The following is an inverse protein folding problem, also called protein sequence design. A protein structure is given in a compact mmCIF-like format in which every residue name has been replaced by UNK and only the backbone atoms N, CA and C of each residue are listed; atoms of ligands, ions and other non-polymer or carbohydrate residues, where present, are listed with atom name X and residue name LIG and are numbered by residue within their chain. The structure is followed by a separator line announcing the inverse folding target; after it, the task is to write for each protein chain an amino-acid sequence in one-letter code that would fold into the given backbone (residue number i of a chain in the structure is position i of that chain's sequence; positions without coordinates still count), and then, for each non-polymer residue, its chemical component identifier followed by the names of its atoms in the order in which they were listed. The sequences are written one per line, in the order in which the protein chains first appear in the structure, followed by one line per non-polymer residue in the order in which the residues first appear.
data_IF_773288694404
#
_entry.id   IF_773288694404
#
_cell.length_a   1.000
_cell.length_b   1.000
_cell.length_c   1.000
_cell.angle_alpha   90.00
_cell.angle_beta   90.00
_cell.angle_gamma   90.00
#
_symmetry.space_group_name_H-M   'P 1'
#
loop_
_entity.id
_entity.type
_entity.pdbx_description
1 polymer ?
#
# COMPACT_ATOMS: atom_id res chain seq x y z
N UNK A 1 30.52 -16.31 -9.21
CA UNK A 1 29.09 -16.64 -10.01
C UNK A 1 28.07 -15.14 -9.13
N UNK A 2 27.24 -15.07 -9.96
CA UNK A 2 26.03 -13.93 -9.88
C UNK A 2 24.61 -14.29 -10.04
N UNK A 3 23.78 -14.23 -8.49
CA UNK A 3 22.43 -14.72 -8.95
C UNK A 3 21.77 -13.64 -8.88
N UNK A 4 21.27 -13.25 -10.14
CA UNK A 4 20.51 -12.17 -10.77
C UNK A 4 18.92 -12.97 -10.98
N UNK A 5 18.34 -13.54 -10.11
CA UNK A 5 17.33 -14.61 -10.79
C UNK A 5 15.26 -14.22 -10.41
N UNK A 6 15.66 -12.47 -9.90
CA UNK A 6 14.43 -11.82 -9.47
C UNK A 6 13.92 -12.62 -7.78
N UNK A 7 12.68 -12.41 -7.78
CA UNK A 7 11.87 -12.66 -6.82
C UNK A 7 11.84 -14.29 -7.10
N UNK A 8 11.50 -14.83 -5.61
CA UNK A 8 10.86 -16.30 -5.70
C UNK A 8 11.95 -17.38 -5.92
N UNK A 9 13.48 -17.06 -6.17
CA UNK A 9 13.97 -17.99 -6.44
C UNK A 9 14.59 -18.62 -5.38
N UNK A 10 14.90 -19.83 -5.03
CA UNK A 10 15.47 -20.85 -4.37
C UNK A 10 16.80 -21.29 -4.34
N UNK A 11 17.47 -21.04 -5.41
CA UNK A 11 18.61 -21.04 -6.04
C UNK A 11 19.95 -20.61 -4.66
N UNK A 12 19.95 -20.18 -3.72
CA UNK A 12 20.51 -19.79 -2.45
C UNK A 12 20.20 -21.03 -1.28
N UNK A 13 19.27 -21.24 -1.14
CA UNK A 13 18.56 -22.79 -0.51
C UNK A 13 19.91 -23.82 0.14
N UNK A 14 20.53 -23.81 -1.19
CA UNK A 14 21.20 -25.26 -1.59
C UNK A 14 22.36 -25.03 -0.89
N UNK A 15 22.70 -23.80 -1.36
CA UNK A 15 24.29 -23.34 -0.93
C UNK A 15 24.04 -22.84 0.50
N UNK A 16 23.02 -22.81 1.38
CA UNK A 16 23.72 -22.90 2.68
C UNK A 16 22.76 -21.67 3.31
N UNK A 17 22.53 -20.56 2.51
CA UNK A 17 21.78 -19.29 2.61
C UNK A 17 20.19 -19.56 3.77
N UNK A 18 20.39 -18.62 4.23
CA UNK A 18 18.69 -18.85 5.15
C UNK A 18 17.81 -17.80 3.90
N UNK A 19 16.80 -18.40 3.86
CA UNK A 19 15.70 -17.96 3.10
C UNK A 19 14.95 -17.53 3.94
N UNK A 20 13.96 -16.19 3.41
CA UNK A 20 12.98 -15.42 4.48
C UNK A 20 11.81 -15.61 3.54
N UNK A 21 10.83 -16.19 3.85
CA UNK A 21 9.34 -16.93 3.15
C UNK A 21 9.11 -15.76 2.20
N UNK A 22 8.63 -16.11 0.59
CA UNK A 22 7.99 -15.33 -0.31
C UNK A 22 6.54 -14.77 -0.04
N UNK A 23 6.33 -13.91 -0.30
CA UNK A 23 5.22 -13.21 -0.57
C UNK A 23 4.99 -12.12 -1.38
N UNK A 24 3.29 -12.01 -1.97
CA UNK A 24 3.69 -10.90 -3.37
C UNK A 24 3.37 -9.54 -2.22
N UNK A 25 3.76 -8.75 -2.79
CA UNK A 25 3.56 -6.92 -2.37
C UNK A 25 3.35 -6.34 -3.57
N UNK A 26 3.35 -5.24 -2.78
CA UNK A 26 3.53 -3.97 -4.18
C UNK A 26 1.83 -4.61 -5.23
N UNK A 27 0.62 -4.95 -4.31
CA UNK A 27 -0.30 -5.51 -4.91
C UNK A 27 -1.90 -4.98 -4.31
N UNK A 28 -2.81 -5.08 -5.36
CA UNK A 28 -3.95 -4.23 -4.34
C UNK A 28 -4.24 -5.28 -2.57
N UNK A 29 -5.20 -4.61 -2.33
CA UNK A 29 -5.78 -5.04 -1.55
C UNK A 29 -7.11 -5.71 -1.18
N UNK A 30 -7.74 -6.63 -0.37
CA UNK A 30 -8.89 -6.97 -0.84
C UNK A 30 -9.47 -6.43 0.54
N UNK A 31 -10.81 -5.75 0.62
CA UNK A 31 -11.35 -5.26 1.96
C UNK A 31 -12.91 -5.29 1.44
N UNK A 32 -13.72 -5.64 2.68
CA UNK A 32 -14.91 -5.50 2.58
C UNK A 32 -15.26 -4.90 1.64
N UNK A 33 -16.64 -5.38 0.90
CA UNK A 33 -16.53 -4.89 0.13
C UNK A 33 -18.24 -4.24 -0.20
N UNK A 34 -18.98 -4.20 0.79
CA UNK A 34 -20.11 -3.49 1.50
C UNK A 34 -19.85 -1.90 1.57
N UNK A 35 -18.53 -1.86 2.37
CA UNK A 35 -18.04 -0.62 2.76
C UNK A 35 -17.66 0.57 1.21
N UNK A 36 -17.44 -0.30 -0.15
CA UNK A 36 -16.83 0.17 -1.08
C UNK A 36 -18.07 -0.03 -2.23
N UNK A 37 -19.24 -0.12 -1.91
CA UNK A 37 -20.19 -0.64 -2.92
C UNK A 37 -20.53 0.83 -3.43
N UNK A 38 -20.65 0.22 -5.01
CA UNK A 38 -20.91 1.19 -6.25
C UNK A 38 -19.60 2.18 -6.55
N UNK A 39 -18.37 2.53 -5.53
CA UNK A 39 -16.71 3.07 -6.06
C UNK A 39 -16.36 2.51 -6.84
N UNK A 40 -16.40 1.21 -7.45
CA UNK A 40 -15.48 0.72 -8.31
C UNK A 40 -15.31 1.65 -9.54
N UNK A 41 -13.60 1.31 -10.02
CA UNK A 41 -13.22 2.63 -10.84
C UNK A 41 -13.04 4.10 -10.83
N UNK A 42 -13.61 4.48 -9.74
CA UNK A 42 -13.19 5.41 -8.86
C UNK A 42 -12.35 5.74 -7.58
N UNK A 43 -11.57 6.96 -8.63
CA UNK A 43 -10.14 7.48 -7.76
C UNK A 43 -10.51 8.30 -6.65
N UNK A 44 -9.51 8.53 -5.56
CA UNK A 44 -9.84 9.59 -4.69
C UNK A 44 -8.86 9.83 -4.21
N UNK A 45 -7.96 10.98 -4.12
CA UNK A 45 -6.72 11.68 -3.11
C UNK A 45 -7.29 11.64 -1.25
N UNK A 46 -6.52 10.78 -0.64
CA UNK A 46 -6.73 10.82 0.46
C UNK A 46 -5.40 10.54 1.17
N UNK A 47 -5.29 10.59 2.25
CA UNK A 47 -4.66 9.96 3.39
C UNK A 47 -5.02 9.06 3.91
N UNK A 48 -4.40 7.95 3.81
CA UNK A 48 -4.89 6.21 4.57
C UNK A 48 -3.66 6.03 5.36
N UNK A 49 -4.44 5.56 6.12
CA UNK A 49 -3.96 4.99 7.59
C UNK A 49 -4.30 3.21 8.19
N UNK A 50 -3.11 2.45 8.47
CA UNK A 50 -3.40 1.26 8.19
C UNK A 50 -2.99 1.25 9.86
N UNK A 51 -4.64 0.47 10.43
CA UNK A 51 -4.33 -0.11 11.98
C UNK A 51 -4.48 -1.48 12.43
N UNK A 52 -3.35 -1.70 13.43
CA UNK A 52 -3.48 -2.80 14.06
C UNK A 52 -3.64 -2.72 15.27
N UNK A 53 -4.59 -3.50 15.47
CA UNK A 53 -5.11 -3.62 17.08
C UNK A 53 -4.75 -2.31 17.72
N UNK A 54 -5.53 -1.41 17.63
CA UNK A 54 -5.44 0.20 17.23
C UNK A 54 -4.23 0.96 17.53
N UNK A 55 -3.55 0.49 17.00
CA UNK A 55 -2.16 1.29 16.89
C UNK A 55 -1.88 1.35 15.09
N UNK A 56 -1.37 3.10 15.00
CA UNK A 56 -1.30 3.05 13.88
C UNK A 56 0.31 2.20 13.05
N UNK A 57 0.14 1.40 12.20
CA UNK A 57 1.54 1.02 11.87
C UNK A 57 2.17 1.57 10.57
N UNK A 58 1.33 1.69 9.27
CA UNK A 58 1.67 3.03 8.11
C UNK A 58 1.16 3.75 7.90
N UNK A 59 1.07 4.75 7.28
CA UNK A 59 0.30 6.14 7.14
C UNK A 59 1.14 6.17 5.94
N UNK A 60 0.43 7.05 5.05
CA UNK A 60 0.64 7.66 3.30
C UNK A 60 -0.38 8.54 3.15
N UNK A 61 0.12 9.30 2.07
CA UNK A 61 -0.71 10.18 1.42
C UNK A 61 -0.86 10.10 0.02
N UNK A 62 -2.15 10.08 -0.79
CA UNK A 62 -1.92 9.19 -2.52
C UNK A 62 -3.55 9.25 -2.78
N UNK A 63 -3.32 8.54 -4.11
CA UNK A 63 -4.44 8.37 -4.92
C UNK A 63 -4.84 7.02 -4.06
N UNK A 64 -6.13 6.94 -4.22
CA UNK A 64 -6.37 5.38 -3.87
C UNK A 64 -7.63 5.16 -4.94
N UNK A 65 -7.71 3.87 -5.95
CA UNK A 65 -8.64 3.30 -7.16
C UNK A 65 -9.44 2.20 -5.96
N UNK A 66 -10.88 2.65 -6.21
CA UNK A 66 -11.61 1.58 -5.27
C UNK A 66 -11.87 0.73 -7.07
N UNK A 67 -12.08 -0.56 -6.34
CA UNK A 67 -12.53 -2.15 -7.14
C UNK A 67 -13.27 -2.69 -6.32
N UNK A 68 -13.82 -3.44 -7.45
CA UNK A 68 -15.23 -4.61 -7.11
C UNK A 68 -14.84 -4.95 -5.56
N UNK A 69 -13.10 -5.40 -5.44
CA UNK A 69 -13.31 -6.70 -4.70
C UNK A 69 -12.31 -6.06 -3.37
N UNK A 70 -12.11 -4.14 -3.30
CA UNK A 70 -11.13 -3.93 -2.47
C UNK A 70 -10.50 -2.45 -3.08
N UNK A 71 -9.57 -2.44 -2.90
CA UNK A 71 -8.90 -1.01 -3.03
C UNK A 71 -7.51 -1.40 -4.29
N UNK A 72 -7.01 -0.39 -4.78
CA UNK A 72 -6.14 -0.39 -5.75
C UNK A 72 -4.95 1.09 -5.86
N UNK A 73 -4.12 1.36 -6.78
CA UNK A 73 -3.25 2.66 -6.68
C UNK A 73 -2.53 2.36 -6.23
N UNK A 74 -1.24 3.27 -6.34
CA UNK A 74 0.18 3.15 -5.48
C UNK A 74 0.41 3.35 -4.20
N UNK A 75 -0.72 3.87 -4.00
CA UNK A 75 -1.42 4.16 -2.01
C UNK A 75 -1.44 2.88 -1.42
N UNK A 76 -2.40 2.11 -1.93
CA UNK A 76 -2.44 0.49 -2.00
C UNK A 76 -1.70 -0.60 -2.16
N UNK A 77 -0.77 -0.12 -3.14
CA UNK A 77 0.46 -0.83 -3.62
C UNK A 77 1.12 -0.86 -2.09
N UNK A 78 1.39 0.39 -1.97
CA UNK A 78 2.31 1.04 -1.31
C UNK A 78 2.27 0.03 0.53
N UNK A 79 0.50 0.50 0.85
CA UNK A 79 -0.02 -0.01 1.55
C UNK A 79 -0.06 -1.69 2.10
N UNK A 80 -0.18 -2.35 1.16
CA UNK A 80 0.37 -3.61 0.69
C UNK A 80 1.22 -4.31 1.41
N UNK A 81 2.33 -3.70 1.38
CA UNK A 81 4.08 -3.72 2.17
C UNK A 81 3.78 -4.08 3.40
N UNK A 82 2.57 -3.76 4.09
CA UNK A 82 2.72 -3.50 5.99
C UNK A 82 1.55 -4.16 6.31
N UNK A 83 0.57 -4.24 5.24
CA UNK A 83 -1.36 -4.87 5.78
C UNK A 83 -0.95 -6.37 6.02
N UNK A 84 -1.84 -6.35 6.61
CA UNK A 84 -2.21 -7.64 7.35
C UNK A 84 -3.69 -8.10 7.10
N UNK A 85 -4.62 -9.43 7.03
CA UNK A 85 -5.41 -9.40 7.11
C UNK A 85 -6.25 -9.75 8.50
N UNK A 86 -6.92 -8.95 8.59
CA UNK A 86 -7.56 -8.40 9.71
C UNK A 86 -7.34 -6.81 10.51
N UNK A 87 -6.33 -6.14 9.61
CA UNK A 87 -6.07 -4.55 9.88
C UNK A 87 -7.34 -3.64 9.47
N UNK A 88 -7.16 -2.53 9.79
CA UNK A 88 -8.18 -1.51 9.59
C UNK A 88 -7.37 -0.56 8.90
N UNK A 89 -7.98 -0.42 7.51
CA UNK A 89 -7.88 0.31 6.80
C UNK A 89 -8.41 2.18 7.33
N UNK A 90 -8.14 2.73 7.34
CA UNK A 90 -8.82 4.14 7.76
C UNK A 90 -8.94 5.32 6.61
N UNK A 91 -9.05 5.85 6.02
CA UNK A 91 -9.27 6.58 4.72
C UNK A 91 -9.65 7.97 5.01
N UNK A 92 -8.79 9.03 5.42
CA UNK A 92 -9.02 10.77 5.61
C UNK A 92 -9.31 11.28 4.09
N UNK A 93 -10.42 11.29 3.55
CA UNK A 93 -11.15 11.40 2.52
C UNK A 93 -10.49 13.22 1.91
N UNK A 94 -10.20 13.87 3.03
CA UNK A 94 -10.12 14.64 2.77
C UNK A 94 -9.02 15.64 3.51
N UNK A 95 -7.87 15.38 3.44
CA UNK A 95 -6.91 15.34 4.82
C UNK A 95 -6.35 16.71 4.71
N UNK A 96 -6.63 17.90 3.76
CA UNK A 96 -6.37 19.01 3.52
C UNK A 96 -7.37 20.00 4.85
N UNK A 97 -8.50 19.03 5.20
CA UNK A 97 -9.17 19.85 5.60
C UNK A 97 -9.36 18.92 7.76
N UNK A 98 -9.41 20.12 8.33
CA UNK A 98 -9.46 19.83 9.90
C UNK A 98 -10.93 19.66 9.87
N UNK A 99 -11.36 18.64 10.88
CA UNK A 99 -12.95 18.11 11.62
C UNK A 99 -13.60 19.30 11.28
N UNK A 100 -13.03 20.24 11.86
CA UNK A 100 -13.56 21.78 12.31
C UNK A 100 -14.05 22.92 11.10
N UNK A 101 -13.03 22.40 10.15
CA UNK A 101 -13.18 23.29 9.23
C UNK A 101 -14.08 22.28 8.21
N UNK A 102 -14.03 20.76 7.97
CA UNK A 102 -15.07 20.17 7.25
C UNK A 102 -16.51 20.78 7.64
N UNK A 103 -16.54 20.16 9.03
CA UNK A 103 -17.98 20.44 9.50
C UNK A 103 -18.88 21.94 9.36
N UNK A 104 -17.84 22.54 9.62
CA UNK A 104 -18.57 24.22 9.21
C UNK A 104 -18.99 24.58 7.45
N UNK A 105 -18.05 23.75 6.58
CA UNK A 105 -18.30 23.56 5.53
C UNK A 105 -19.28 22.57 5.18
N UNK A 106 -19.62 21.48 5.45
CA UNK A 106 -20.77 21.20 5.75
C UNK A 106 -21.87 21.71 5.87
N UNK A 107 -22.17 22.51 7.08
CA UNK A 107 -23.09 23.51 7.73
C UNK A 107 -23.22 24.38 6.31
N UNK A 108 -22.18 25.20 6.17
CA UNK A 108 -23.02 26.04 4.96
C UNK A 108 -23.16 25.51 3.49
N UNK A 109 -23.09 24.37 3.39
CA UNK A 109 -23.34 24.13 1.99
C UNK A 109 -24.67 23.68 2.52
N UNK A 110 -25.03 22.51 3.47
CA UNK A 110 -26.62 22.50 4.17
C UNK A 110 -27.36 23.58 3.87
N UNK A 111 -26.86 24.83 4.26
CA UNK A 111 -27.65 25.72 4.58
C UNK A 111 -28.15 26.62 3.39
N UNK A 112 -27.13 26.80 2.15
CA UNK A 112 -27.28 26.91 0.89
C UNK A 112 -27.83 25.99 0.15
N UNK A 113 -28.06 24.50 0.17
CA UNK A 113 -28.78 23.70 -0.92
C UNK A 113 -29.86 23.00 -0.44
N UNK A 114 -30.36 23.24 0.75
CA UNK A 114 -31.52 22.95 1.51
C UNK A 114 -31.54 21.34 1.37
N UNK A 115 -30.70 20.47 0.23
CA UNK A 115 -30.82 19.13 -0.10
C UNK A 115 -30.07 18.65 0.02
N UNK A 116 -30.15 17.23 1.32
CA UNK A 116 -28.92 16.04 1.36
C UNK A 116 -28.41 15.67 0.15
N UNK A 117 -28.95 15.59 -0.87
CA UNK A 117 -28.51 15.01 -2.20
C UNK A 117 -27.23 15.71 -3.17
N UNK A 118 -27.70 16.86 -2.24
CA UNK A 118 -26.80 18.29 -3.07
C UNK A 118 -25.20 18.81 -1.85
N UNK A 119 -25.31 17.83 -0.72
CA UNK A 119 -24.23 18.66 0.49
C UNK A 119 -22.62 18.28 -0.10
N UNK A 120 -22.65 17.26 -0.84
CA UNK A 120 -21.20 17.01 -1.42
C UNK A 120 -20.67 17.34 -2.72
N UNK A 121 -21.79 18.21 -2.91
CA UNK A 121 -21.70 18.80 -4.92
C UNK A 121 -20.08 19.60 -4.27
N UNK A 122 -19.41 19.60 -5.46
CA UNK A 122 -17.65 19.81 -5.13
C UNK A 122 -16.76 19.88 -3.99
N UNK A 123 -17.37 19.43 -3.76
CA UNK A 123 -16.38 18.13 -2.32
C UNK A 123 -16.17 16.83 -3.09
N UNK A 124 -16.82 15.90 -3.37
CA UNK A 124 -16.92 14.57 -3.43
C UNK A 124 -17.32 14.76 -5.21
N UNK A 125 -16.49 13.42 -5.85
CA UNK A 125 -17.46 13.07 -6.97
C UNK A 125 -19.12 11.95 -6.15
N UNK A 126 -20.30 12.28 -6.91
CA UNK A 126 -21.51 12.05 -6.66
C UNK A 126 -21.20 10.90 -5.60
N UNK A 127 -20.97 9.39 -6.63
CA UNK A 127 -21.09 8.19 -5.76
C UNK A 127 -20.25 8.32 -4.56
N UNK A 128 -19.10 8.81 -4.30
CA UNK A 128 -18.35 9.09 -2.74
C UNK A 128 -19.31 9.65 -1.87
N UNK A 129 -19.78 10.73 -2.26
CA UNK A 129 -20.70 11.53 -1.57
C UNK A 129 -21.96 9.90 -1.18
N UNK A 130 -22.88 9.86 -1.98
CA UNK A 130 -23.52 8.77 -1.45
C UNK A 130 -22.79 7.42 -0.78
N UNK A 131 -21.82 7.66 -0.68
CA UNK A 131 -21.27 6.03 0.08
C UNK A 131 -20.88 6.51 1.19
N UNK A 132 -20.90 8.38 1.79
CA UNK A 132 -20.64 8.48 2.82
C UNK A 132 -21.73 8.78 3.83
N UNK A 133 -22.88 8.87 2.59
CA UNK A 133 -24.31 9.44 3.25
C UNK A 133 -24.80 8.07 3.89
N UNK A 134 -24.51 6.90 3.20
CA UNK A 134 -24.67 5.48 3.71
C UNK A 134 -24.58 4.69 5.03
N UNK A 135 -23.18 5.60 5.25
CA UNK A 135 -22.91 5.18 6.72
C UNK A 135 -23.33 5.35 7.34
N UNK A 136 -23.83 6.92 7.61
CA UNK A 136 -24.07 8.05 8.50
C UNK A 136 -25.98 6.90 8.98
N UNK A 137 -25.90 7.16 10.23
CA UNK A 137 -26.92 6.68 11.02
C UNK A 137 -28.28 7.80 11.21
N UNK A 138 -27.68 9.00 11.53
CA UNK A 138 -28.25 10.00 11.95
C UNK A 138 -28.50 10.97 10.47
N UNK A 139 -27.59 11.12 9.53
CA UNK A 139 -27.36 12.04 8.21
C UNK A 139 -26.67 13.92 9.07
N UNK A 140 -26.13 13.71 10.56
CA UNK A 140 -26.14 15.04 11.32
C UNK A 140 -24.86 15.30 10.50
N UNK A 141 -24.26 16.17 10.09
CA UNK A 141 -23.05 17.37 9.59
C UNK A 141 -22.24 16.71 10.81
N UNK A 142 -22.50 16.14 11.84
CA UNK A 142 -20.87 16.31 12.96
C UNK A 142 -20.46 14.94 12.29
N UNK A 143 -21.37 13.43 11.87
CA UNK A 143 -21.50 12.59 12.35
C UNK A 143 -20.89 12.14 10.27
N UNK A 144 -20.83 12.82 9.66
CA UNK A 144 -20.65 12.88 7.82
C UNK A 144 -19.36 13.52 8.17
N UNK A 145 -19.15 14.54 8.67
CA UNK A 145 -17.56 15.13 8.77
C UNK A 145 -16.31 13.89 9.39
N UNK A 146 -17.24 13.39 10.54
CA UNK A 146 -16.45 12.06 11.36
C UNK A 146 -16.19 10.72 10.05
N UNK A 147 -16.97 10.15 9.20
CA UNK A 147 -17.11 9.50 8.39
C UNK A 147 -16.21 9.88 7.53
N UNK A 148 -16.19 11.17 6.46
CA UNK A 148 -15.26 11.62 6.00
C UNK A 148 -14.04 11.55 6.35
N UNK A 149 -13.65 11.98 7.73
CA UNK A 149 -12.26 12.30 8.21
C UNK A 149 -11.57 10.54 8.32
N UNK A 150 -12.44 9.39 8.73
CA UNK A 150 -12.40 8.12 8.68
C UNK A 150 -13.32 7.30 8.42
N UNK A 151 -12.76 6.95 7.01
CA UNK A 151 -13.55 6.20 6.32
C UNK A 151 -12.81 5.33 6.02
N UNK A 152 -13.68 3.66 7.02
CA UNK A 152 -13.16 2.32 7.41
C UNK A 152 -13.36 1.38 6.71
N UNK A 153 -12.07 0.60 6.10
CA UNK A 153 -12.18 -0.70 5.25
C UNK A 153 -11.95 -1.95 6.41
N UNK A 154 -12.20 -2.90 6.27
CA UNK A 154 -10.83 -4.00 6.83
C UNK A 154 -10.98 -4.96 6.09
N UNK A 155 -9.55 -4.74 5.89
CA UNK A 155 -8.25 -5.57 5.07
C UNK A 155 -8.28 -6.82 5.21
N UNK A 156 -8.90 -7.72 4.34
CA UNK A 156 -9.25 -9.48 3.98
C UNK A 156 -7.88 -9.71 3.57
N UNK A 157 -6.85 -8.92 3.33
CA UNK A 157 -5.43 -10.12 2.74
C UNK A 157 -4.97 -8.76 1.53
N UNK A 158 -4.27 -9.58 0.45
CA UNK A 158 -3.65 -9.17 -0.74
C UNK A 158 -4.86 -9.34 -1.58
N UNK A 159 -4.90 -9.00 -2.94
CA UNK A 159 -5.91 -8.92 -3.65
C UNK A 159 -5.37 -9.70 -4.82
N UNK A 160 -5.52 -9.14 -6.42
CA UNK A 160 -4.46 -9.83 -7.01
C UNK A 160 -3.20 -9.87 -7.31
N UNK A 161 -3.23 -11.14 -6.58
CA UNK A 161 -1.41 -11.52 -5.87
C UNK A 161 -0.67 -12.22 -7.28
N UNK A 162 -1.74 -12.23 -8.37
CA UNK A 162 -0.58 -12.62 -9.60
C UNK A 162 -0.13 -11.87 -10.63
N UNK A 163 -0.72 -10.56 -10.14
CA UNK A 163 -0.15 -9.12 -10.89
C UNK A 163 0.30 -8.63 -9.78
N UNK A 164 0.95 -9.15 -9.21
CA UNK A 164 2.25 -8.44 -7.94
C UNK A 164 2.90 -7.93 -8.50
N UNK A 165 3.92 -6.32 -8.28
CA UNK A 165 4.91 -6.27 -9.00
C UNK A 165 6.11 -6.66 -8.30
N UNK A 166 6.09 -6.85 -7.05
CA UNK A 166 7.50 -7.18 -6.27
C UNK A 166 7.11 -8.72 -5.49
N UNK A 167 8.11 -9.53 -4.93
CA UNK A 167 7.89 -10.47 -4.08
C UNK A 167 9.20 -10.20 -2.82
N UNK A 168 8.30 -10.14 -1.91
CA UNK A 168 8.95 -9.80 -0.87
C UNK A 168 9.71 -10.92 -0.15
N UNK A 169 10.90 -11.30 0.48
CA UNK A 169 11.25 -12.22 0.60
C UNK A 169 12.54 -12.90 -0.10
N UNK A 170 13.54 -13.55 0.32
CA UNK A 170 14.41 -14.53 -0.77
C UNK A 170 15.57 -14.73 0.27
N UNK A 171 17.18 -14.12 -0.04
CA UNK A 171 17.90 -14.73 0.65
C UNK A 171 18.28 -13.54 1.97
N UNK A 172 18.38 -13.89 3.31
CA UNK A 172 18.63 -13.23 4.65
C UNK A 172 19.81 -11.87 4.17
N UNK A 173 19.44 -10.81 4.32
CA UNK A 173 20.56 -9.62 3.55
C UNK A 173 21.73 -9.39 4.51
N UNK A 174 22.10 -10.09 6.07
CA UNK A 174 22.65 -10.18 6.74
C UNK A 174 23.46 -10.75 6.09
N UNK A 175 23.60 -12.16 5.17
CA UNK A 175 24.46 -13.20 5.46
C UNK A 175 25.45 -12.48 4.10
N UNK A 176 24.98 -11.14 3.52
CA UNK A 176 25.95 -11.06 2.29
C UNK A 176 26.52 -9.43 2.68
N UNK A 177 27.29 -8.94 1.68
CA UNK A 177 28.23 -8.15 2.04
C UNK A 177 27.89 -6.79 1.16
N UNK A 178 27.25 -5.42 2.10
CA UNK A 178 27.08 -4.70 1.77
C UNK A 178 27.37 -3.54 0.63
N UNK A 179 28.61 -3.82 0.58
CA UNK A 179 29.93 -3.30 -0.02
C UNK A 179 29.98 -3.86 -2.03
N UNK A 180 30.20 -5.19 -1.48
CA UNK A 180 30.26 -5.82 -2.65
C UNK A 180 29.29 -6.65 -3.30
N UNK A 181 28.23 -7.05 -2.51
CA UNK A 181 27.39 -7.66 -2.32
C UNK A 181 27.70 -9.71 -2.51
N UNK A 182 28.65 -9.89 -2.19
CA UNK A 182 29.24 -11.06 -1.75
C UNK A 182 28.53 -11.85 -1.13
N UNK A 183 28.15 -12.95 -1.04
CA UNK A 183 28.28 -13.94 0.40
C UNK A 183 28.98 -14.35 1.48
N UNK A 184 28.81 -13.87 2.51
CA UNK A 184 29.83 -13.90 3.73
C UNK A 184 29.79 -15.40 3.88
N UNK A 185 29.20 -16.52 3.05
CA UNK A 185 28.99 -18.09 3.09
C UNK A 185 29.99 -18.56 2.09
N UNK A 186 29.63 -18.30 1.04
CA UNK A 186 30.29 -18.97 -0.11
C UNK A 186 31.21 -17.33 -0.93
N UNK A 187 32.47 -18.01 -0.50
CA UNK A 187 33.16 -16.89 -1.65
C UNK A 187 33.18 -17.14 -2.77
N UNK A 188 33.37 -15.83 -3.69
CA UNK A 188 32.89 -15.55 -5.13
C UNK A 188 31.73 -16.03 -5.16
N UNK A 189 30.80 -16.19 -4.51
CA UNK A 189 29.10 -16.12 -4.56
C UNK A 189 28.48 -14.43 -4.74
N UNK A 190 28.07 -13.69 -5.38
CA UNK A 190 27.09 -12.90 -5.19
C UNK A 190 25.87 -12.63 -5.44
N UNK A 191 24.71 -11.89 -4.66
CA UNK A 191 23.38 -12.26 -5.02
C UNK A 191 22.45 -10.58 -5.51
N UNK A 192 21.86 -10.31 -6.22
CA UNK A 192 21.55 -9.09 -6.15
C UNK A 192 19.88 -9.16 -6.64
N UNK A 193 19.21 -7.69 -6.66
CA UNK A 193 17.71 -7.28 -6.46
C UNK A 193 17.13 -8.29 -5.64
N UNK A 194 15.85 -8.68 -6.37
CA UNK A 194 15.02 -9.51 -5.51
C UNK A 194 15.26 -10.93 -4.93
N UNK A 195 16.69 -11.09 -5.11
CA UNK A 195 17.08 -12.54 -4.81
C UNK A 195 17.35 -12.50 -3.42
N UNK A 196 17.91 -11.60 -2.86
CA UNK A 196 17.70 -10.97 -1.16
C UNK A 196 16.54 -10.38 -1.00
N UNK A 197 16.07 -11.18 0.38
CA UNK A 197 14.94 -10.01 0.88
C UNK A 197 15.20 -8.40 1.19
N UNK A 198 15.11 -8.04 0.23
CA UNK A 198 14.57 -6.14 -0.38
C UNK A 198 13.55 -5.63 -0.91
N UNK A 199 12.86 -5.35 -0.49
CA UNK A 199 11.46 -4.46 -1.11
C UNK A 199 11.17 -2.93 -0.69
N UNK A 200 11.13 -2.17 -1.84
CA UNK A 200 10.84 -0.75 -2.01
C UNK A 200 9.48 -0.71 -2.49
N UNK A 201 9.00 0.90 -1.69
CA UNK A 201 7.74 1.47 -2.72
C UNK A 201 7.37 1.41 -3.87
N UNK A 202 6.52 1.56 -4.78
CA UNK A 202 5.93 1.64 -5.70
C UNK A 202 6.66 2.98 -6.14
N UNK A 203 7.33 3.10 -7.21
CA UNK A 203 7.80 4.41 -7.83
C UNK A 203 9.47 3.66 -8.74
N UNK A 204 9.74 2.81 -8.81
CA UNK A 204 11.24 2.50 -9.68
C UNK A 204 11.96 2.40 -8.42
N UNK A 205 11.64 2.31 -7.37
CA UNK A 205 12.73 1.90 -6.47
C UNK A 205 13.86 0.36 -5.85
N UNK A 206 12.20 -0.45 -7.05
CA UNK A 206 12.90 -2.01 -6.72
C UNK A 206 14.15 -2.49 -8.09
N UNK A 207 13.35 -1.66 -9.05
CA UNK A 207 14.59 -1.49 -10.07
C UNK A 207 15.87 -0.79 -10.26
N UNK A 208 15.19 0.31 -9.46
CA UNK A 208 16.62 0.70 -9.10
C UNK A 208 17.65 0.21 -8.18
N UNK A 209 16.60 -0.80 -7.42
CA UNK A 209 17.89 -1.59 -6.62
C UNK A 209 18.39 -2.81 -7.10
N UNK A 210 18.01 -2.85 -8.04
CA UNK A 210 18.19 -4.40 -9.28
C UNK A 210 19.46 -3.73 -9.90
N UNK A 211 19.45 -3.02 -10.35
CA UNK A 211 20.58 -2.04 -11.03
C UNK A 211 22.02 -1.58 -10.24
N UNK A 212 21.41 -1.11 -9.40
CA UNK A 212 23.13 -0.59 -8.41
C UNK A 212 23.48 -1.61 -7.66
N UNK A 213 22.76 -2.39 -7.17
CA UNK A 213 23.50 -4.27 -7.01
C UNK A 213 23.97 -4.99 -7.63
N UNK A 214 23.22 -5.07 -9.14
CA UNK A 214 23.63 -5.67 -9.86
C UNK A 214 25.32 -5.22 -10.05
N UNK A 215 25.68 -3.74 -10.68
CA UNK A 215 26.67 -2.85 -10.74
C UNK A 215 27.53 -3.44 -9.96
N UNK A 216 27.23 -3.18 -8.26
CA UNK A 216 27.98 -3.44 -7.43
C UNK A 216 28.93 -4.68 -7.09
N UNK A 217 27.91 -5.59 -7.60
CA UNK A 217 28.42 -7.05 -7.82
C UNK A 217 29.26 -7.32 -8.93
N UNK A 218 29.10 -6.49 -9.68
CA UNK A 218 30.07 -6.50 -11.35
C UNK A 218 31.14 -6.63 -11.04
N UNK A 219 31.04 -4.86 -10.45
CA UNK A 219 32.58 -4.62 -10.07
C UNK A 219 33.43 -5.20 -9.50
N UNK A 220 32.60 -5.93 -7.95
CA UNK A 220 33.68 -6.55 -7.22
C UNK A 220 33.99 -7.70 -7.88
N UNK A 221 33.19 -8.58 -8.68
CA UNK A 221 33.66 -10.01 -9.59
C UNK A 221 34.61 -9.47 -10.16
N UNK A 222 34.42 -8.54 -10.88
CA UNK A 222 35.67 -8.54 -11.99
C UNK A 222 37.24 -7.85 -10.81
N UNK A 223 37.09 -7.96 -9.73
CA UNK A 223 38.63 -7.67 -9.29
C UNK A 223 38.89 -8.86 -8.22
N UNK A 224 38.86 -9.94 -8.67
CA UNK A 224 38.94 -10.98 -7.85
C UNK A 224 39.23 -12.45 -9.04
#
# INVERSE_FOLDING_TARGET
MIVAAGGGTSLLRPLGHKMIPFSPVLCPLKTDTESIRGLTGLRCACRAELIRRGKSVYTEEGEILFRDFGVSGILALNLSRHALPGDMLSLDLLPELTLEALTAKLSAQKALRGADADLFTGIFHRRLGEAVARRAKSGEISELARIIKNYRLSVLGPGDTQHAQVTRGGADVSEFDSETMESRRVPGLYAVGEALDIDGACGGYNLHWAFASGLRAGRSAARD
#
